data_IF_160871000475
#
_entry.id   IF_160871000475
#
_cell.length_a   1.000
_cell.length_b   1.000
_cell.length_c   1.000
_cell.angle_alpha   90.00
_cell.angle_beta   90.00
_cell.angle_gamma   90.00
#
_symmetry.space_group_name_H-M   'P 1'
#
loop_
_entity.id
_entity.type
_entity.pdbx_description
1 polymer ?
#
# COMPACT_ATOMS: atom_id res chain seq x y z
N UNK A 1 -2.40 14.42 6.01
CA UNK A 1 -2.05 12.91 6.90
C UNK A 1 -0.55 13.33 7.20
N UNK A 2 0.37 12.91 8.85
CA UNK A 2 1.23 13.16 8.72
C UNK A 2 2.48 12.93 7.62
N UNK A 3 2.60 11.73 7.59
CA UNK A 3 3.63 11.05 6.52
C UNK A 3 3.44 11.30 5.00
N UNK A 4 2.30 12.11 4.54
CA UNK A 4 2.48 13.17 3.20
C UNK A 4 3.19 14.65 3.53
N UNK A 5 2.83 15.21 4.94
CA UNK A 5 3.57 16.22 5.24
C UNK A 5 4.61 16.67 5.46
N UNK A 6 5.06 15.44 6.11
CA UNK A 6 6.76 15.18 6.60
C UNK A 6 7.39 15.31 5.51
N UNK A 7 6.87 14.18 4.30
CA UNK A 7 6.94 14.23 2.82
C UNK A 7 8.53 13.00 3.02
N UNK A 8 8.83 12.16 3.89
CA UNK A 8 10.63 11.58 4.05
C UNK A 8 9.38 10.18 3.84
N UNK A 9 10.24 9.73 2.68
CA UNK A 9 9.92 8.06 1.81
C UNK A 9 10.67 6.80 2.96
N UNK A 10 9.55 6.38 3.12
CA UNK A 10 9.91 4.73 3.93
C UNK A 10 9.62 5.32 5.63
N UNK A 11 9.87 6.13 6.39
CA UNK A 11 9.32 6.58 7.32
C UNK A 11 7.88 5.65 7.93
N UNK A 12 7.61 5.19 8.52
CA UNK A 12 6.37 4.46 9.22
C UNK A 12 5.96 5.52 10.33
N UNK A 13 4.67 6.04 10.39
CA UNK A 13 4.22 6.24 12.09
C UNK A 13 3.34 5.38 12.08
N UNK A 14 3.22 5.12 13.18
CA UNK A 14 2.42 4.12 14.15
C UNK A 14 1.57 4.60 15.13
N UNK A 15 0.00 4.68 15.23
CA UNK A 15 -0.82 4.81 16.46
C UNK A 15 -1.45 3.71 16.60
N UNK A 16 -1.44 4.11 17.59
CA UNK A 16 -2.86 2.92 18.90
C UNK A 16 -3.76 3.66 18.81
N UNK A 17 -4.96 3.89 17.90
CA UNK A 17 -6.41 4.26 18.13
C UNK A 17 -7.43 3.65 18.86
N UNK A 18 -7.00 2.03 19.50
CA UNK A 18 -8.01 1.36 19.92
C UNK A 18 -7.48 1.50 21.23
N UNK A 19 -6.11 2.18 21.66
CA UNK A 19 -6.00 2.08 22.95
C UNK A 19 -5.46 0.88 23.56
N UNK A 20 -5.30 -0.12 23.26
CA UNK A 20 -4.83 -1.20 23.65
C UNK A 20 -3.87 -1.98 23.21
N UNK A 21 -2.96 -2.53 24.24
CA UNK A 21 -1.38 -3.15 23.83
C UNK A 21 -1.61 -4.49 23.29
N UNK A 22 -2.99 -5.58 23.37
CA UNK A 22 -3.34 -6.33 22.52
C UNK A 22 -3.68 -6.85 21.06
N UNK A 23 -4.00 -5.37 20.31
CA UNK A 23 -3.97 -5.35 19.12
C UNK A 23 -2.99 -5.01 18.58
N UNK A 24 -2.95 -5.01 17.37
CA UNK A 24 -1.81 -4.28 16.50
C UNK A 24 -1.43 -2.44 16.39
N UNK A 25 -0.70 -1.80 16.57
CA UNK A 25 -0.94 -0.65 16.19
C UNK A 25 -0.98 -0.48 14.45
N UNK A 26 -2.12 0.47 14.39
CA UNK A 26 -2.15 1.40 12.93
C UNK A 26 -0.46 1.75 12.47
N UNK A 27 -0.52 1.95 11.25
CA UNK A 27 0.78 2.28 10.08
C UNK A 27 0.21 2.89 9.24
N UNK A 28 0.98 4.24 9.21
CA UNK A 28 1.52 5.22 7.57
C UNK A 28 2.66 4.60 7.21
N UNK A 29 2.98 4.92 5.61
CA UNK A 29 3.70 5.10 5.37
C UNK A 29 3.91 5.32 3.84
N UNK A 30 4.46 6.35 3.92
CA UNK A 30 4.63 7.25 2.16
C UNK A 30 6.33 6.63 1.51
N UNK A 31 5.26 6.18 0.23
CA UNK A 31 6.16 5.26 -0.43
C UNK A 31 7.18 5.94 -1.41
N UNK A 32 6.27 7.14 -1.83
CA UNK A 32 7.02 8.31 -2.69
C UNK A 32 5.99 8.66 -3.51
N UNK A 33 6.69 9.25 -4.52
CA UNK A 33 5.93 9.20 -6.31
C UNK A 33 6.14 8.75 -7.35
N UNK A 34 5.27 8.59 -7.98
CA UNK A 34 5.09 8.08 -9.34
C UNK A 34 4.62 9.13 -10.18
N UNK A 35 5.57 8.21 -11.72
CA UNK A 35 4.79 9.83 -12.77
C UNK A 35 4.76 9.25 -13.90
N UNK A 36 3.71 8.95 -14.67
CA UNK A 36 3.11 8.12 -15.71
C UNK A 36 3.57 8.97 -16.88
N UNK A 37 3.23 7.89 -17.69
CA UNK A 37 3.73 8.36 -19.23
C UNK A 37 3.56 9.74 -19.80
N UNK A 38 1.97 10.08 -19.01
CA UNK A 38 1.26 11.30 -19.78
C UNK A 38 1.75 12.60 -18.65
N UNK A 39 2.91 12.41 -17.82
CA UNK A 39 3.11 13.48 -16.77
C UNK A 39 2.32 14.02 -16.21
N UNK A 40 1.65 12.67 -15.17
CA UNK A 40 0.25 12.51 -14.26
C UNK A 40 1.44 12.27 -13.31
N UNK A 41 1.58 12.75 -12.00
CA UNK A 41 2.00 12.21 -10.66
C UNK A 41 0.95 11.94 -9.63
N UNK A 42 1.48 10.96 -9.01
CA UNK A 42 0.77 10.05 -7.56
C UNK A 42 1.49 9.88 -6.53
N UNK A 43 1.18 10.14 -5.63
CA UNK A 43 1.62 9.79 -4.36
C UNK A 43 1.12 8.60 -3.75
N UNK A 44 2.04 7.46 -3.30
CA UNK A 44 1.55 6.50 -3.13
C UNK A 44 2.00 6.08 -1.71
N UNK A 45 1.08 5.48 -0.72
CA UNK A 45 0.97 5.28 1.06
C UNK A 45 0.34 3.85 0.99
N UNK A 46 0.94 3.67 2.05
CA UNK A 46 0.52 2.06 2.81
C UNK A 46 0.26 2.51 3.70
N UNK A 47 -1.25 2.66 4.07
CA UNK A 47 -2.49 2.61 5.51
C UNK A 47 -2.29 1.21 5.51
N UNK A 48 -2.48 1.21 6.97
CA UNK A 48 -2.99 0.02 7.61
C UNK A 48 -3.70 0.68 8.93
N UNK A 49 -5.20 0.28 9.10
CA UNK A 49 -5.88 0.78 10.55
C UNK A 49 -6.48 -0.15 10.81
N UNK A 50 -6.09 0.03 12.24
CA UNK A 50 -6.60 -1.04 13.59
C UNK A 50 -7.71 -0.46 14.17
N UNK A 51 -9.20 -1.00 13.50
CA UNK A 51 -10.31 0.04 14.10
C UNK A 51 -11.15 -1.13 15.42
N UNK A 52 -12.00 -0.41 15.91
CA UNK A 52 -12.76 -1.14 16.91
C UNK A 52 -12.36 -2.08 17.48
N UNK A 53 -13.25 -2.52 18.25
CA UNK A 53 -12.84 -3.47 19.61
C UNK A 53 -11.83 -4.80 19.08
N UNK A 54 -12.76 -5.30 17.93
CA UNK A 54 -12.11 -6.31 17.77
C UNK A 54 -10.53 -6.69 16.93
N UNK A 55 -9.58 -5.42 17.75
CA UNK A 55 -9.08 -5.46 16.47
C UNK A 55 -8.59 -5.50 15.13
N UNK A 56 -9.27 -5.54 14.15
CA UNK A 56 -9.39 -5.88 12.79
C UNK A 56 -8.79 -4.99 12.10
N UNK A 57 -8.45 -5.14 11.43
CA UNK A 57 -7.45 -4.53 10.31
C UNK A 57 -7.61 -3.94 9.06
N UNK A 58 -7.35 -3.16 8.43
CA UNK A 58 -8.15 -2.41 6.99
C UNK A 58 -6.66 -2.01 5.97
N UNK A 59 -6.38 -2.63 5.70
CA UNK A 59 -4.54 -2.45 4.69
C UNK A 59 -5.20 -1.61 2.85
N UNK A 60 -4.60 -0.68 3.04
CA UNK A 60 -4.79 -0.18 1.57
C UNK A 60 -3.52 0.44 1.26
N UNK A 61 -3.25 0.21 -0.19
CA UNK A 61 -2.29 1.41 -1.12
C UNK A 61 -2.63 2.38 -1.86
N UNK A 62 -3.02 3.64 -1.21
CA UNK A 62 -3.73 4.81 -1.28
C UNK A 62 -3.03 5.16 -1.98
N UNK A 63 -3.56 6.07 -2.93
CA UNK A 63 -2.68 7.14 -3.97
C UNK A 63 -3.61 8.47 -3.36
N UNK A 64 -2.86 9.65 -3.75
CA UNK A 64 -3.11 10.83 -3.73
C UNK A 64 -2.44 11.64 -4.41
N UNK A 65 -3.10 12.62 -5.11
CA UNK A 65 -2.17 13.70 -5.66
C UNK A 65 -1.05 14.48 -5.27
N UNK A 66 -0.16 15.46 -6.38
CA UNK A 66 0.71 16.00 -5.65
C UNK A 66 0.31 17.09 -4.32
N UNK A 67 -1.07 17.41 -4.50
CA UNK A 67 -1.49 18.11 -3.38
C UNK A 67 -2.14 17.70 -1.84
N UNK A 68 -2.01 16.33 -1.99
CA UNK A 68 -2.01 15.54 -0.88
C UNK A 68 -3.71 15.49 -0.88
N UNK A 69 -4.59 15.27 -1.83
CA UNK A 69 -6.05 14.87 -1.96
C UNK A 69 -5.81 13.94 -2.36
N UNK A 70 -7.07 13.04 -1.63
CA UNK A 70 -7.07 11.57 -1.85
C UNK A 70 -7.87 11.40 -3.45
N UNK A 71 -7.08 10.47 -4.13
CA UNK A 71 -7.66 10.03 -5.34
C UNK A 71 -8.51 8.53 -5.43
N UNK A 72 -7.78 7.93 -4.79
CA UNK A 72 -8.27 6.35 -4.87
C UNK A 72 -7.28 5.43 -4.08
N UNK A 73 -7.35 3.77 -3.83
CA UNK A 73 -6.85 3.10 -3.54
C UNK A 73 -7.18 1.68 -3.95
N UNK A 74 -6.00 0.79 -3.29
CA UNK A 74 -5.80 -0.71 -3.75
C UNK A 74 -6.79 -1.25 -1.90
N UNK A 75 -7.77 -1.59 -2.23
CA UNK A 75 -8.19 -2.76 -0.75
C UNK A 75 -7.35 -4.25 -0.80
N UNK A 76 -6.29 -4.21 -0.04
CA UNK A 76 -5.04 -5.40 -0.10
C UNK A 76 -5.72 -6.41 0.75
N UNK A 77 -6.73 -5.82 1.86
CA UNK A 77 -7.03 -7.02 3.09
C UNK A 77 -5.77 -7.01 4.24
N UNK A 78 -4.81 -7.82 3.78
CA UNK A 78 -4.13 -8.12 5.22
C UNK A 78 -2.78 -6.84 4.93
N UNK A 79 -2.24 -6.56 6.07
CA UNK A 79 -1.23 -5.84 5.63
C UNK A 79 0.44 -6.52 5.52
N UNK A 80 0.28 -7.77 5.41
CA UNK A 80 1.25 -8.87 4.21
C UNK A 80 1.49 -8.17 2.95
N UNK A 81 0.00 -7.95 2.11
CA UNK A 81 0.11 -7.77 1.04
C UNK A 81 0.40 -6.57 0.94
N UNK A 82 1.05 -5.39 1.38
CA UNK A 82 1.29 -3.95 1.47
C UNK A 82 2.85 -4.02 1.02
N UNK A 83 3.40 -3.14 -0.03
CA UNK A 83 4.57 -3.57 -0.54
C UNK A 83 5.48 -2.69 0.27
N UNK A 84 7.01 -3.08 0.16
CA UNK A 84 8.15 -2.39 1.00
C UNK A 84 8.28 -1.07 0.48
N UNK A 85 8.26 -1.13 -0.63
CA UNK A 85 8.88 0.45 -1.35
C UNK A 85 8.10 0.56 -2.62
N UNK A 86 8.73 1.74 -2.87
CA UNK A 86 8.47 2.27 -4.45
C UNK A 86 9.70 2.20 -5.02
N UNK A 87 10.21 2.16 -6.46
CA UNK A 87 11.53 2.38 -6.88
C UNK A 87 11.43 2.38 -8.25
N UNK A 88 11.71 3.27 -9.15
CA UNK A 88 11.87 3.67 -10.31
C UNK A 88 9.96 3.18 -10.62
N UNK A 89 9.11 3.90 -10.71
CA UNK A 89 7.55 3.90 -10.63
C UNK A 89 7.54 2.56 -10.16
N UNK A 90 7.88 1.44 -9.48
CA UNK A 90 7.11 0.40 -9.61
C UNK A 90 7.09 0.12 -7.68
N UNK A 91 5.85 -0.27 -7.44
CA UNK A 91 5.48 -0.89 -6.15
C UNK A 91 6.86 -2.27 -6.15
N UNK A 92 7.29 -2.51 -4.89
CA UNK A 92 8.41 -3.43 -4.76
C UNK A 92 8.18 -4.13 -3.79
N UNK A 93 7.64 -5.54 -3.44
CA UNK A 93 7.85 -6.60 -2.22
C UNK A 93 9.37 -7.29 -2.13
N UNK A 94 9.79 -6.93 -0.85
CA UNK A 94 11.52 -7.11 -0.89
C UNK A 94 11.15 -8.33 0.37
N UNK A 95 9.90 -8.66 1.40
CA UNK A 95 10.36 -9.44 2.59
C UNK A 95 9.42 -11.18 1.94
N UNK A 96 10.36 -11.87 2.70
CA UNK A 96 9.66 -13.14 2.79
C UNK A 96 8.31 -13.46 3.32
N UNK A 97 7.37 -14.00 2.77
CA UNK A 97 6.03 -14.07 3.92
C UNK A 97 5.82 -16.10 3.63
N UNK A 98 6.41 -16.24 4.73
CA UNK A 98 6.43 -17.66 4.34
C UNK A 98 4.78 -18.30 4.03
N UNK A 99 3.73 -18.20 4.10
CA UNK A 99 2.86 -18.69 3.35
C UNK A 99 2.47 -18.05 2.36
N UNK A 100 3.33 -16.88 1.70
CA UNK A 100 3.39 -16.18 0.71
C UNK A 100 4.50 -16.08 -0.69
N UNK A 101 5.24 -17.47 -0.82
CA UNK A 101 6.80 -17.38 -0.81
C UNK A 101 7.32 -16.27 -2.27
N UNK A 102 5.96 -16.26 -3.31
CA UNK A 102 5.98 -16.01 -4.82
C UNK A 102 5.82 -14.42 -4.57
N UNK A 103 5.50 -14.22 -3.56
CA UNK A 103 5.28 -12.37 -3.24
C UNK A 103 6.44 -11.54 -3.41
N UNK A 104 7.52 -12.21 -2.61
CA UNK A 104 8.94 -11.69 -2.87
C UNK A 104 9.47 -11.64 -4.02
N UNK A 105 9.85 -10.23 -4.68
CA UNK A 105 10.18 -10.12 -6.47
C UNK A 105 9.38 -9.60 -7.30
N UNK A 106 8.05 -9.44 -6.54
CA UNK A 106 6.75 -9.04 -7.26
C UNK A 106 7.20 -7.36 -7.14
N UNK A 107 6.61 -6.95 -8.68
CA UNK A 107 6.71 -5.44 -9.38
C UNK A 107 5.25 -4.86 -10.17
N UNK A 108 5.00 -4.15 -9.39
CA UNK A 108 3.69 -3.68 -9.73
C UNK A 108 4.12 -1.95 -10.36
N UNK A 109 4.06 -1.87 -11.49
CA UNK A 109 4.22 -0.67 -12.73
C UNK A 109 3.35 0.18 -12.10
N UNK A 110 3.12 1.33 -12.64
CA UNK A 110 2.50 2.54 -12.52
C UNK A 110 3.04 3.57 -13.54
N UNK A 111 3.59 2.74 -14.47
CA UNK A 111 4.29 3.86 -15.57
C UNK A 111 3.08 4.30 -16.41
N UNK A 112 2.31 3.40 -17.13
CA UNK A 112 1.04 3.62 -18.08
C UNK A 112 -0.06 4.28 -17.17
N UNK A 113 -0.31 4.48 -15.54
CA UNK A 113 -1.37 5.27 -15.06
C UNK A 113 -1.19 4.42 -13.87
N UNK A 114 -2.40 4.46 -13.14
CA UNK A 114 -2.93 4.24 -12.23
C UNK A 114 -3.67 2.34 -12.55
N UNK A 115 -3.53 1.26 -12.65
CA UNK A 115 -3.73 0.25 -13.03
C UNK A 115 -5.36 -0.06 -12.22
N UNK A 116 -5.82 -0.47 -13.74
CA UNK A 116 -7.31 -0.87 -13.01
C UNK A 116 -7.02 -2.17 -12.26
N UNK A 117 -6.73 -2.99 -11.85
CA UNK A 117 -6.55 -4.45 -10.98
C UNK A 117 -4.81 -3.74 -10.82
N UNK A 118 -4.56 -4.78 -9.23
CA UNK A 118 -2.40 -5.25 -9.12
C UNK A 118 -3.27 -6.70 -8.45
N UNK A 119 -2.18 -7.34 -9.23
CA UNK A 119 -2.01 -9.20 -8.87
C UNK A 119 -0.95 -9.10 -8.11
N UNK A 120 -0.88 -9.84 -7.04
CA UNK A 120 -0.56 -9.99 -5.79
C UNK A 120 -0.43 -11.58 -5.97
N UNK A 121 1.05 -12.49 -6.39
CA UNK A 121 1.31 -13.97 -6.37
C UNK A 121 1.55 -14.01 -4.90
N UNK A 122 0.95 -15.86 -4.94
CA UNK A 122 1.34 -16.33 -3.69
C UNK A 122 2.29 -17.75 -3.82
N UNK A 123 1.62 -18.07 -5.11
CA UNK A 123 2.35 -19.30 -5.45
C UNK A 123 3.47 -19.72 -7.08
N UNK A 124 4.10 -19.90 -7.39
CA UNK A 124 4.52 -20.25 -8.59
C UNK A 124 3.55 -20.54 -9.91
N UNK A 125 2.67 -21.07 -9.36
CA UNK A 125 1.54 -21.65 -10.00
C UNK A 125 0.27 -20.64 -10.71
N UNK A 126 0.28 -19.50 -10.80
CA UNK A 126 -0.34 -17.94 -11.44
C UNK A 126 -1.16 -17.62 -10.41
N UNK A 127 -0.85 -18.63 -9.02
CA UNK A 127 -2.37 -18.58 -7.76
C UNK A 127 -1.84 -16.88 -7.06
N UNK A 128 -2.63 -16.15 -6.22
CA UNK A 128 -2.94 -14.86 -6.15
C UNK A 128 -3.71 -14.18 -5.95
N UNK A 129 -3.98 -13.17 -5.48
CA UNK A 129 -4.89 -12.37 -5.20
C UNK A 129 -4.77 -10.97 -6.28
N UNK A 130 -6.53 -10.86 -6.77
CA UNK A 130 -6.44 -9.46 -7.53
C UNK A 130 -7.13 -8.45 -6.59
N UNK A 131 -6.48 -7.22 -7.07
CA UNK A 131 -7.13 -6.42 -5.49
C UNK A 131 -7.02 -4.79 -7.01
N UNK A 132 -8.76 -4.68 -6.98
CA UNK A 132 -9.21 -3.82 -8.09
C UNK A 132 -8.89 -2.37 -7.37
N UNK A 133 -9.05 -1.03 -8.48
CA UNK A 133 -8.57 0.12 -7.89
C UNK A 133 -10.17 0.62 -7.76
N UNK A 134 -10.10 1.33 -6.32
CA UNK A 134 -11.09 1.84 -6.08
C UNK A 134 -11.30 3.72 -5.59
N UNK A 135 -12.15 4.39 -6.50
CA UNK A 135 -11.86 5.84 -6.08
C UNK A 135 -12.80 6.20 -4.96
N UNK A 136 -13.38 5.03 -4.12
CA UNK A 136 -14.21 5.40 -2.69
C UNK A 136 -13.50 5.90 -1.73
N UNK A 137 -13.46 6.45 -0.79
CA UNK A 137 -12.30 6.11 0.66
C UNK A 137 -13.11 5.32 1.59
#
# INVERSE_FOLDING_TARGET
MKALVDNVIGKEYQYNFVERTDCNNSRIKYLGTVTTIKNKKFKLVNSFFVLGQSCRGISRIVVYDMNNKYVGNYHVGMPGNLPDTLINNNLIYLKNDDNCKAKKGTKISFEQGLPESIFIPCSNLDTGDLYTYSSEE
#
